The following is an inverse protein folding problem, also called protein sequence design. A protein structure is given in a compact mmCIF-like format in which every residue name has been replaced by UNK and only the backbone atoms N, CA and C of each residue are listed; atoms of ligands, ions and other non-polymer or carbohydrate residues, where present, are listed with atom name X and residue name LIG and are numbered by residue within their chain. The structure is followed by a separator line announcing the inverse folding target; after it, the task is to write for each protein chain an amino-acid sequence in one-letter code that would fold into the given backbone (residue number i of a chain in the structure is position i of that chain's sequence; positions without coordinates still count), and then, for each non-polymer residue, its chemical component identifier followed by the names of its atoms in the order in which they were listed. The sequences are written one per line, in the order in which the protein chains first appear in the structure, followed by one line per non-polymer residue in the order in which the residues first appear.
data_IF_979515225234
#
_entry.id   IF_979515225234
#
_cell.length_a   1.000
_cell.length_b   1.000
_cell.length_c   1.000
_cell.angle_alpha   90.00
_cell.angle_beta   90.00
_cell.angle_gamma   90.00
#
_symmetry.space_group_name_H-M   'P 1'
#
loop_
_entity.id
_entity.type
_entity.pdbx_description
1 polymer ?
#
# COMPACT_ATOMS: atom_id res chain seq x y z
N UNK A 1 6.65 -26.04 -14.69
CA UNK A 1 5.24 -25.45 -13.32
C UNK A 1 4.31 -25.88 -14.59
N UNK A 2 3.51 -26.68 -13.71
CA UNK A 2 1.82 -27.18 -14.43
C UNK A 2 0.94 -26.22 -14.14
N UNK A 3 0.06 -26.13 -14.96
CA UNK A 3 -0.96 -25.42 -15.37
C UNK A 3 -1.71 -25.20 -13.84
N UNK A 4 -1.85 -25.92 -12.85
CA UNK A 4 -2.59 -25.53 -11.50
C UNK A 4 -1.36 -25.17 -10.87
N UNK A 5 -0.26 -25.46 -10.78
CA UNK A 5 0.53 -24.67 -9.89
C UNK A 5 0.61 -23.12 -10.68
N UNK A 6 0.42 -22.84 -11.60
CA UNK A 6 0.47 -21.28 -11.70
C UNK A 6 -0.97 -20.96 -11.30
N UNK A 7 -2.62 -21.54 -11.41
CA UNK A 7 -3.69 -21.37 -10.52
C UNK A 7 -3.57 -20.96 -9.14
N UNK A 8 -2.79 -22.03 -8.70
CA UNK A 8 -2.08 -22.06 -6.92
C UNK A 8 -1.72 -20.79 -6.85
N UNK A 9 -0.56 -20.40 -7.39
CA UNK A 9 0.08 -19.19 -7.13
C UNK A 9 -0.83 -17.66 -7.74
N UNK A 10 -1.77 -17.87 -8.63
CA UNK A 10 -2.17 -16.59 -8.41
C UNK A 10 -3.43 -16.20 -7.49
N UNK A 11 -3.79 -17.63 -7.19
CA UNK A 11 -4.93 -17.86 -5.68
C UNK A 11 -3.64 -17.08 -4.57
N UNK A 12 -2.45 -17.48 -4.22
CA UNK A 12 -1.96 -16.97 -3.11
C UNK A 12 -1.76 -15.54 -3.29
N UNK A 13 -1.39 -15.18 -4.53
CA UNK A 13 -0.96 -13.62 -4.43
C UNK A 13 -2.18 -13.37 -4.20
N UNK A 14 -3.69 -13.30 -4.91
CA UNK A 14 -4.37 -12.71 -4.90
C UNK A 14 -5.59 -13.05 -3.22
N UNK A 15 -5.19 -14.08 -2.75
CA UNK A 15 -5.43 -13.72 -0.94
C UNK A 15 -4.54 -12.63 -0.20
N UNK A 16 -3.50 -13.15 -0.49
CA UNK A 16 -2.35 -11.89 0.16
C UNK A 16 -2.64 -10.85 -0.63
N UNK A 17 -3.04 -9.69 -1.38
CA UNK A 17 -3.17 -8.86 -1.77
C UNK A 17 -4.63 -8.27 -1.14
N UNK A 18 -5.35 -8.79 -1.54
CA UNK A 18 -7.03 -8.95 -0.01
C UNK A 18 -6.53 -9.10 1.14
N UNK A 19 -6.07 -9.64 2.21
CA UNK A 19 -5.45 -9.54 3.11
C UNK A 19 -4.89 -8.31 3.47
N UNK A 20 -4.05 -8.24 2.37
CA UNK A 20 -2.96 -6.62 2.79
C UNK A 20 -4.66 -5.16 2.65
N UNK A 21 -5.42 -5.63 1.76
CA UNK A 21 -6.22 -4.73 2.04
C UNK A 21 -7.07 -4.66 3.23
N UNK A 22 -7.79 -5.73 3.36
CA UNK A 22 -8.51 -6.22 4.82
C UNK A 22 -7.92 -5.26 6.09
N UNK A 23 -6.62 -5.77 6.40
CA UNK A 23 -5.72 -5.27 7.11
C UNK A 23 -5.52 -3.85 7.38
N UNK A 24 -5.27 -3.35 5.69
CA UNK A 24 -5.05 -1.11 5.72
C UNK A 24 -6.22 -1.15 6.08
N UNK A 25 -7.10 -1.37 5.76
CA UNK A 25 -9.10 -0.60 5.86
C UNK A 25 -9.19 -0.63 7.45
N UNK A 26 -8.62 -1.65 7.95
CA UNK A 26 -9.04 -1.64 9.59
C UNK A 26 -7.89 -1.10 10.37
N UNK A 27 -6.63 -1.33 9.85
CA UNK A 27 -6.07 0.17 10.59
C UNK A 27 -6.60 1.42 10.01
N UNK A 28 -7.06 1.65 9.05
CA UNK A 28 -7.19 3.41 8.75
C UNK A 28 -8.69 3.51 9.63
N UNK A 29 -9.66 2.37 9.93
CA UNK A 29 -10.65 2.34 10.31
C UNK A 29 -10.60 2.79 12.13
N UNK A 30 -9.18 1.58 12.75
CA UNK A 30 -9.00 2.13 13.95
C UNK A 30 -8.14 3.52 13.98
N UNK A 31 -7.26 3.85 13.40
CA UNK A 31 -6.61 5.02 13.75
C UNK A 31 -6.53 6.41 12.81
N UNK A 32 -7.25 5.80 11.75
CA UNK A 32 -7.86 7.41 10.73
C UNK A 32 -7.23 7.36 10.00
N UNK A 33 -6.68 8.45 8.67
CA UNK A 33 -6.06 9.05 7.74
C UNK A 33 -4.70 8.82 7.83
N UNK A 34 -4.69 7.66 8.31
CA UNK A 34 -3.00 7.59 8.63
C UNK A 34 -1.65 6.96 7.24
N UNK A 35 -0.38 7.61 7.31
CA UNK A 35 -0.07 7.15 6.04
C UNK A 35 1.47 5.89 6.57
N UNK A 36 1.36 5.15 5.95
CA UNK A 36 1.11 5.12 4.59
C UNK A 36 -0.37 4.39 3.84
N UNK A 37 -0.93 3.79 5.03
CA UNK A 37 -2.16 2.94 5.11
C UNK A 37 -3.11 3.55 4.04
N UNK A 38 -3.41 4.58 4.02
CA UNK A 38 -4.40 5.06 3.17
C UNK A 38 -4.09 5.39 1.70
N UNK A 39 -2.80 5.45 1.09
CA UNK A 39 -2.20 5.38 -0.16
C UNK A 39 -2.04 4.03 -0.82
N UNK A 40 -1.55 3.28 0.29
CA UNK A 40 -1.20 2.35 -0.47
C UNK A 40 -2.27 1.07 -0.41
N UNK A 41 -3.51 1.04 0.60
CA UNK A 41 -4.54 0.44 0.56
C UNK A 41 -5.13 0.24 -0.98
N UNK A 42 -4.96 1.56 -1.75
CA UNK A 42 -5.96 1.70 -3.16
C UNK A 42 -4.57 0.93 -4.18
N UNK A 43 -3.66 0.74 -4.25
CA UNK A 43 -2.83 -0.41 -4.71
C UNK A 43 -2.91 -1.75 -4.74
N UNK A 44 -3.18 -2.01 -3.78
CA UNK A 44 -3.26 -3.45 -2.94
C UNK A 44 -5.10 -3.44 -4.23
N UNK A 45 -5.82 -2.77 -3.57
CA UNK A 45 -6.94 -3.11 -4.62
C UNK A 45 -6.63 -3.05 -6.55
N UNK A 46 -5.93 -2.52 -6.70
CA UNK A 46 -5.31 -2.24 -8.27
C UNK A 46 -4.26 -3.69 -8.38
N UNK A 47 -3.81 -4.45 -7.76
CA UNK A 47 -3.16 -5.65 -7.68
C UNK A 47 -3.85 -6.88 -7.60
N UNK A 48 -4.81 -6.92 -6.73
CA UNK A 48 -5.86 -8.20 -6.96
C UNK A 48 -6.72 -7.82 -7.83
N UNK A 49 -7.47 -6.69 -8.55
CA UNK A 49 -7.74 -6.67 -9.78
C UNK A 49 -6.84 -7.00 -10.94
N UNK A 50 -5.78 -6.96 -10.98
CA UNK A 50 -4.58 -7.12 -11.92
C UNK A 50 -4.43 -9.03 -12.03
N UNK A 51 -4.54 -9.52 -10.81
CA UNK A 51 -4.35 -10.88 -10.49
C UNK A 51 -5.66 -11.43 -10.85
N UNK A 52 -6.80 -10.86 -11.09
CA UNK A 52 -7.91 -11.98 -11.69
C UNK A 52 -7.76 -11.32 -12.85
N UNK A 53 -7.94 -10.25 -13.76
CA UNK A 53 -7.57 -10.19 -14.83
C UNK A 53 -7.01 -11.35 -15.76
N UNK A 54 -5.63 -11.96 -15.07
CA UNK A 54 -5.13 -12.97 -15.21
C UNK A 54 -5.34 -14.14 -15.13
N UNK A 55 -6.38 -14.35 -14.23
CA UNK A 55 -7.13 -15.77 -13.71
C UNK A 55 -8.02 -15.58 -14.38
N UNK A 56 -8.89 -14.79 -15.11
CA UNK A 56 -9.87 -14.90 -16.26
C UNK A 56 -9.06 -15.27 -17.61
N UNK A 57 -8.11 -14.64 -17.71
CA UNK A 57 -7.46 -14.67 -19.12
C UNK A 57 -7.02 -16.39 -19.21
N UNK A 58 -6.43 -16.54 -18.64
CA UNK A 58 -5.98 -18.08 -18.33
C UNK A 58 -7.36 -19.10 -18.19
N UNK A 59 -8.58 -18.76 -17.33
CA UNK A 59 -9.47 -19.49 -17.59
C UNK A 59 -9.35 -20.38 -15.99
N UNK A 60 -9.05 -19.69 -15.35
CA UNK A 60 -8.88 -19.93 -13.43
C UNK A 60 -10.16 -19.68 -13.04
N UNK A 61 -10.63 -20.11 -11.91
CA UNK A 61 -11.70 -19.68 -11.28
C UNK A 61 -11.53 -18.75 -10.01
N UNK A 62 -11.88 -17.41 -10.08
CA UNK A 62 -11.67 -16.13 -9.24
C UNK A 62 -12.29 -17.04 -7.67
N UNK A 63 -11.50 -16.76 -6.54
CA UNK A 63 -12.03 -17.26 -5.41
C UNK A 63 -12.87 -15.98 -4.90
N UNK A 64 -13.91 -16.64 -4.13
CA UNK A 64 -14.77 -15.49 -3.31
C UNK A 64 -13.56 -14.68 -2.11
N UNK A 65 -14.07 -13.28 -2.36
CA UNK A 65 -13.12 -12.46 -1.25
C UNK A 65 -13.66 -12.99 0.63
N UNK A 66 -13.05 -13.48 1.09
CA UNK A 66 -13.40 -14.22 2.41
C UNK A 66 -12.73 -12.74 3.73
N UNK A 67 -12.21 -12.14 2.93
CA UNK A 67 -11.10 -11.01 3.47
C UNK A 67 -11.98 -9.77 3.78
N UNK A 68 -12.71 -9.29 3.35
CA UNK A 68 -13.82 -8.33 3.41
C UNK A 68 -14.10 -8.23 4.65
N UNK A 69 -13.98 -6.73 4.91
CA UNK A 69 -13.99 -6.39 6.37
C UNK A 69 -13.57 -7.37 7.46
N UNK A 70 -13.03 -8.37 7.35
CA UNK A 70 -12.28 -9.20 8.52
C UNK A 70 -10.68 -8.74 8.93
N UNK A 71 -10.23 -7.72 8.05
CA UNK A 71 -8.90 -7.40 8.84
C UNK A 71 -9.03 -7.02 10.28
N UNK A 72 -7.73 -7.15 10.78
CA UNK A 72 -7.49 -6.76 12.00
C UNK A 72 -6.64 -6.07 12.19
N UNK A 73 -6.81 -5.03 12.74
CA UNK A 73 -5.36 -4.22 13.46
C UNK A 73 -4.66 -3.89 14.51
N UNK A 74 -3.80 -3.95 14.64
CA UNK A 74 -3.04 -4.11 15.79
C UNK A 74 -3.17 -3.46 17.05
N UNK A 75 -2.36 -2.81 18.11
CA UNK A 75 -2.81 -2.28 19.19
C UNK A 75 -2.66 -0.40 19.03
N UNK A 76 -0.97 -0.97 18.34
CA UNK A 76 -0.48 0.52 18.50
C UNK A 76 0.06 0.71 16.48
N UNK A 77 -0.13 2.03 16.04
CA UNK A 77 0.14 2.57 14.95
C UNK A 77 1.47 2.08 14.22
N UNK A 78 2.59 2.09 15.13
CA UNK A 78 3.94 1.11 15.14
C UNK A 78 3.70 -0.52 14.76
N UNK A 79 3.07 -0.95 15.63
CA UNK A 79 2.92 -2.04 15.74
C UNK A 79 2.37 -3.00 14.38
N UNK A 80 1.43 -1.74 13.33
CA UNK A 80 0.61 -1.65 12.24
C UNK A 80 2.05 -1.54 10.96
N UNK A 81 2.57 -0.58 11.35
CA UNK A 81 4.32 -0.23 10.36
C UNK A 81 5.17 -1.32 10.36
N UNK A 82 5.15 -2.12 11.77
CA UNK A 82 5.56 -3.22 11.84
C UNK A 82 5.76 -4.45 11.18
N UNK A 83 4.09 -4.71 11.18
CA UNK A 83 3.91 -5.77 10.66
C UNK A 83 3.39 -5.67 9.27
N UNK A 84 3.44 -4.67 8.73
CA UNK A 84 3.46 -4.05 7.17
C UNK A 84 4.67 -4.58 6.72
N UNK A 85 5.71 -3.75 7.24
CA UNK A 85 7.04 -3.69 6.73
C UNK A 85 7.22 -5.92 6.99
N UNK A 86 6.91 -6.46 7.59
CA UNK A 86 7.08 -8.08 7.84
C UNK A 86 6.04 -8.68 6.50
N UNK A 87 5.32 -8.10 6.22
CA UNK A 87 4.18 -8.59 4.93
C UNK A 87 4.97 -8.60 3.99
N UNK A 88 5.64 -7.04 3.84
CA UNK A 88 5.77 -6.39 2.22
C UNK A 88 7.56 -7.70 2.14
N UNK A 89 8.22 -7.83 3.05
CA UNK A 89 9.27 -8.47 2.90
C UNK A 89 9.16 -10.07 2.73
N UNK A 90 7.77 -10.52 3.47
CA UNK A 90 7.32 -11.96 2.87
C UNK A 90 7.10 -12.02 1.71
N UNK A 91 6.12 -10.71 0.88
CA UNK A 91 5.62 -10.99 -0.51
C UNK A 91 7.01 -10.55 -1.42
N UNK A 92 7.74 -9.66 -0.89
CA UNK A 92 8.92 -9.73 -2.23
C UNK A 92 9.98 -11.03 -2.10
N UNK A 93 9.84 -11.76 -0.56
CA UNK A 93 10.60 -13.17 -0.96
C UNK A 93 9.74 -14.07 -1.44
N UNK A 94 8.52 -14.50 -1.79
CA UNK A 94 7.76 -14.84 -2.29
C UNK A 94 7.53 -14.96 -4.05
N UNK A 95 7.67 -13.59 -4.27
CA UNK A 95 8.15 -13.08 -5.76
C UNK A 95 9.36 -13.99 -6.38
N UNK A 96 10.55 -13.30 -5.60
CA UNK A 96 11.82 -14.18 -5.88
C UNK A 96 11.89 -15.29 -6.16
N UNK A 97 10.88 -16.06 -5.39
CA UNK A 97 11.08 -17.66 -5.49
C UNK A 97 10.69 -17.86 -6.73
N UNK A 98 9.25 -17.25 -7.20
CA UNK A 98 8.08 -17.60 -8.25
C UNK A 98 8.35 -17.59 -9.13
N UNK A 99 8.77 -15.69 -9.91
CA UNK A 99 8.86 -15.03 -10.92
C UNK A 99 9.72 -15.91 -12.17
N UNK A 100 10.62 -16.50 -11.54
CA UNK A 100 11.69 -17.32 -13.12
C UNK A 100 11.04 -18.76 -13.30
N UNK A 101 10.24 -19.36 -11.85
CA UNK A 101 9.52 -20.12 -12.76
C UNK A 101 8.21 -20.27 -13.58
N UNK A 102 7.63 -18.97 -13.64
CA UNK A 102 6.99 -18.27 -13.90
C UNK A 102 7.16 -18.33 -16.10
N UNK A 103 6.35 -19.50 -16.85
CA UNK A 103 6.41 -19.44 -18.13
C UNK A 103 5.36 -18.26 -19.58
N UNK A 104 4.43 -17.70 -18.40
CA UNK A 104 3.54 -17.08 -19.13
C UNK A 104 4.09 -15.53 -18.76
N UNK A 105 4.04 -14.91 -19.64
CA UNK A 105 5.25 -14.01 -19.57
C UNK A 105 4.37 -12.43 -19.03
N UNK A 106 3.25 -12.42 -19.54
CA UNK A 106 2.50 -11.64 -18.80
C UNK A 106 2.11 -11.78 -17.69
N UNK A 107 2.00 -12.87 -17.07
CA UNK A 107 1.49 -13.36 -15.66
C UNK A 107 2.89 -12.76 -14.79
N UNK A 108 3.76 -12.93 -15.62
CA UNK A 108 5.43 -12.63 -14.84
C UNK A 108 5.40 -11.46 -14.78
N UNK A 109 5.21 -10.50 -15.98
CA UNK A 109 5.18 -9.24 -16.24
C UNK A 109 4.40 -8.67 -14.73
N UNK A 110 2.91 -9.01 -14.77
CA UNK A 110 2.35 -8.18 -13.60
C UNK A 110 3.00 -8.69 -12.53
N UNK A 111 3.03 -9.93 -11.67
CA UNK A 111 3.71 -10.18 -10.92
C UNK A 111 5.07 -9.60 -10.42
N UNK A 112 6.06 -9.29 -11.05
CA UNK A 112 6.85 -8.28 -11.21
C UNK A 112 6.61 -7.13 -10.66
N UNK A 113 5.01 -6.42 -11.66
CA UNK A 113 5.33 -5.04 -11.43
C UNK A 113 4.51 -5.06 -9.55
N UNK A 114 3.89 -6.52 -9.28
CA UNK A 114 3.71 -6.00 -8.07
C UNK A 114 4.35 -6.08 -7.13
N UNK A 115 5.69 -7.13 -7.41
CA UNK A 115 6.63 -6.84 -6.61
C UNK A 115 7.96 -6.00 -6.49
N UNK A 116 7.55 -4.92 -8.01
CA UNK A 116 8.65 -4.09 -7.70
C UNK A 116 8.15 -2.65 -7.14
N UNK A 117 6.17 -2.86 -6.65
CA UNK A 117 5.42 -1.27 -6.00
C UNK A 117 5.50 -1.98 -4.64
N UNK A 118 5.61 -3.12 -4.18
CA UNK A 118 6.10 -3.65 -2.95
C UNK A 118 7.61 -3.24 -2.72
N UNK A 119 8.49 -3.76 -3.30
CA UNK A 119 9.82 -3.22 -2.85
C UNK A 119 10.37 -1.46 -3.01
N UNK A 120 9.87 -1.00 -4.13
CA UNK A 120 10.26 0.25 -4.11
C UNK A 120 9.74 1.12 -3.19
N UNK A 121 8.97 1.04 -3.15
CA UNK A 121 7.44 1.86 -3.05
C UNK A 121 7.06 1.69 -1.12
N UNK A 122 6.09 0.53 -1.23
CA UNK A 122 5.58 0.31 0.00
C UNK A 122 6.47 -0.14 0.95
N UNK A 123 7.07 -0.98 1.36
CA UNK A 123 8.53 -1.16 2.19
C UNK A 123 9.13 -0.16 2.69
N UNK A 124 9.53 0.58 2.03
CA UNK A 124 9.89 2.40 2.33
C UNK A 124 9.37 2.90 2.88
N UNK A 125 8.12 2.92 2.41
CA UNK A 125 6.92 3.87 3.27
C UNK A 125 6.47 3.13 4.58
N UNK A 126 6.63 1.96 4.59
CA UNK A 126 6.25 1.52 6.14
C UNK A 126 7.54 1.47 6.57
N UNK A 127 8.49 1.81 6.47
CA UNK A 127 9.77 2.00 7.33
C UNK A 127 9.79 3.15 8.10
N UNK A 128 9.40 4.26 6.48
CA UNK A 128 9.40 5.59 7.29
C UNK A 128 8.51 5.54 8.09
N UNK A 129 7.35 5.02 8.12
CA UNK A 129 6.03 5.16 8.71
C UNK A 129 6.41 4.66 10.24
N UNK A 130 7.07 3.66 10.78
CA UNK A 130 7.48 2.78 12.04
C UNK A 130 8.71 3.95 12.44
N UNK A 131 9.45 4.34 11.94
CA UNK A 131 10.76 5.56 12.52
C UNK A 131 9.71 6.68 13.02
N UNK A 132 8.66 7.04 12.15
CA UNK A 132 7.59 8.50 13.26
C UNK A 132 7.19 8.27 14.00
N UNK A 133 6.40 6.88 13.83
CA UNK A 133 5.81 6.45 15.63
C UNK A 133 7.02 6.06 16.45
N UNK A 134 7.88 5.62 16.60
CA UNK A 134 9.05 5.60 17.31
C UNK A 134 9.97 6.86 18.00
N UNK A 135 10.14 8.18 16.64
CA UNK A 135 10.35 9.13 16.88
C UNK A 135 9.52 9.80 17.70
N UNK A 136 8.52 9.84 18.19
CA UNK A 136 7.45 10.54 19.38
C UNK A 136 6.91 12.57 18.66
N UNK A 137 7.63 12.13 17.07
CA UNK A 137 6.88 13.29 16.17
C UNK A 137 5.79 12.89 16.26
N UNK A 138 4.72 12.14 16.05
CA UNK A 138 2.94 12.03 16.25
C UNK A 138 2.27 12.56 16.52
N UNK A 139 2.44 14.32 16.93
CA UNK A 139 1.61 15.36 17.18
C UNK A 139 1.52 16.45 15.84
N UNK A 140 1.12 15.49 14.98
CA UNK A 140 0.36 16.75 13.81
C UNK A 140 -0.55 16.20 13.24
N UNK A 141 -1.53 15.63 13.27
CA UNK A 141 -2.97 16.09 12.13
C UNK A 141 -3.53 17.07 12.71
N UNK A 142 -3.79 18.34 11.92
CA UNK A 142 -4.73 18.79 11.90
C UNK A 142 -4.96 20.73 11.77
N UNK A 143 -4.08 21.01 11.36
CA UNK A 143 -4.91 22.75 10.61
C UNK A 143 -4.30 23.08 9.09
N UNK A 144 -5.72 22.68 8.19
CA UNK A 144 -6.02 23.01 6.52
C UNK A 144 -6.13 25.06 6.95
N UNK A 145 -5.50 25.70 6.34
CA UNK A 145 -5.70 26.83 5.48
C UNK A 145 -6.87 27.65 5.90
N UNK A 146 -7.04 28.55 6.65
CA UNK A 146 -7.75 29.97 5.77
C UNK A 146 -6.72 30.91 5.92
N UNK A 147 -6.63 31.58 4.23
CA UNK A 147 -5.74 32.41 3.94
C UNK A 147 -6.76 33.91 4.04
N UNK A 148 -6.20 35.08 3.73
CA UNK A 148 -5.92 36.41 3.79
C UNK A 148 -6.82 37.09 5.32
N UNK A 149 -6.24 38.30 5.34
CA UNK A 149 -6.37 39.33 4.19
C UNK A 149 -5.32 40.27 3.83
N UNK A 150 -4.87 40.62 2.63
CA UNK A 150 -4.08 41.96 2.34
C UNK A 150 -4.28 43.12 2.99
N UNK A 151 -3.00 43.80 3.36
CA UNK A 151 -3.22 45.07 3.48
C UNK A 151 -2.21 45.92 2.72
N UNK A 152 -2.32 46.01 1.47
CA UNK A 152 -1.59 46.86 1.30
C UNK A 152 -1.94 48.52 1.58
N UNK A 153 -0.52 49.21 2.32
CA UNK A 153 -0.08 50.44 2.26
C UNK A 153 0.52 50.98 1.51
N UNK A 154 0.23 51.97 1.05
CA UNK A 154 1.12 52.98 0.25
C UNK A 154 1.51 54.35 1.15
N UNK A 155 2.15 55.10 0.81
CA UNK A 155 3.11 55.88 0.78
C UNK A 155 3.85 56.02 1.64
N UNK A 156 4.89 56.35 1.05
CA UNK A 156 6.25 57.47 1.92
C UNK A 156 6.99 58.13 0.65
N UNK A 157 6.89 59.43 0.17
CA UNK A 157 7.37 60.19 -0.50
C UNK A 157 8.94 60.71 0.50
N UNK A 158 9.80 61.07 0.02
CA UNK A 158 10.83 61.39 0.94
C UNK A 158 12.07 61.99 0.08
N UNK A 159 12.04 63.79 -0.23
CA UNK A 159 12.89 63.75 -1.03
C UNK A 159 14.10 64.88 -0.12
N UNK A 160 15.12 65.39 -0.44
CA UNK A 160 16.09 65.53 -0.52
C UNK A 160 17.37 65.10 -0.11
N UNK A 161 18.90 65.63 -0.79
CA UNK A 161 19.50 66.08 -1.13
C UNK A 161 20.38 66.78 -2.35
#
# INVERSE_FOLDING_TARGET
MSKADLEEILRDALEDERKAEATYAAVIEKFGEVRPFINIIDAERRHSAAIERQMTRLGFAIPSNHWEGKGVAPDTLAEACSMAIEAEIENIALYDRLLPAIADDVVRQVLQNLQDASHDNHLPAFHRCLEREESGDGRGFGRAGRGGPGHGRGRGRGCRS
#
